data_IF_604676587969
#
_entry.id   IF_604676587969
#
_cell.length_a   1.000
_cell.length_b   1.000
_cell.length_c   1.000
_cell.angle_alpha   90.00
_cell.angle_beta   90.00
_cell.angle_gamma   90.00
#
_symmetry.space_group_name_H-M   'P 1'
#
loop_
_entity.id
_entity.type
_entity.pdbx_description
1 polymer ?
#
# COMPACT_ATOMS: atom_id res chain seq x y z
N UNK A 1 10.73 30.49 6.98
CA UNK A 1 9.17 31.05 7.02
C UNK A 1 9.23 29.60 6.31
N UNK A 2 8.32 28.80 7.13
CA UNK A 2 7.60 27.28 7.22
C UNK A 2 6.97 27.42 6.50
N UNK A 3 7.12 26.12 5.02
CA UNK A 3 6.43 26.05 3.99
C UNK A 3 4.69 25.46 4.62
N UNK A 4 3.91 26.00 4.26
CA UNK A 4 2.29 25.39 4.05
C UNK A 4 1.95 24.23 3.11
N UNK A 5 2.36 23.30 3.43
CA UNK A 5 1.90 22.15 3.08
C UNK A 5 0.40 21.88 2.86
N UNK A 6 -0.31 21.59 1.64
CA UNK A 6 -1.68 21.36 1.33
C UNK A 6 -1.68 19.57 2.01
N UNK A 7 -2.64 19.61 2.80
CA UNK A 7 -2.93 18.17 3.07
C UNK A 7 -3.77 17.09 1.91
N UNK A 8 -3.14 16.30 1.94
CA UNK A 8 -3.86 14.94 1.03
C UNK A 8 -5.59 15.52 0.41
N UNK A 9 -6.11 15.47 1.53
CA UNK A 9 -7.53 15.58 1.08
C UNK A 9 -7.86 17.52 0.66
N UNK A 10 -7.14 17.98 1.57
CA UNK A 10 -6.99 19.71 0.06
C UNK A 10 -6.61 20.01 -0.88
N UNK A 11 -5.71 18.89 -1.80
CA UNK A 11 -5.33 18.62 -2.31
C UNK A 11 -6.10 17.88 -3.45
N UNK A 12 -6.62 16.93 -3.09
CA UNK A 12 -7.80 16.39 -3.66
C UNK A 12 -9.55 17.38 -3.80
N UNK A 13 -10.10 18.12 -2.19
CA UNK A 13 -10.63 18.84 -2.91
C UNK A 13 -10.53 20.10 -4.08
N UNK A 14 -9.32 20.24 -4.00
CA UNK A 14 -8.81 21.81 -4.80
C UNK A 14 -9.01 21.10 -6.41
N UNK A 15 -8.55 20.12 -6.64
CA UNK A 15 -8.89 19.34 -7.99
C UNK A 15 -9.89 18.96 -8.35
N UNK A 16 -10.68 19.05 -7.91
CA UNK A 16 -12.45 18.88 -7.87
C UNK A 16 -12.74 19.97 -8.60
N UNK A 17 -12.75 21.03 -7.62
CA UNK A 17 -12.99 22.26 -7.56
C UNK A 17 -12.28 23.02 -9.35
N UNK A 18 -10.85 22.83 -9.42
CA UNK A 18 -10.80 22.97 -10.97
C UNK A 18 -11.51 22.16 -12.31
N UNK A 19 -11.82 20.93 -11.54
CA UNK A 19 -12.32 19.93 -12.82
C UNK A 19 -13.53 20.66 -12.92
N UNK A 20 -14.13 21.18 -12.07
CA UNK A 20 -16.08 21.24 -12.66
C UNK A 20 -15.43 22.69 -12.97
N UNK A 21 -14.79 23.78 -13.61
CA UNK A 21 -14.57 25.11 -14.02
C UNK A 21 -14.62 24.42 -15.66
N UNK A 22 -14.71 25.09 -16.64
CA UNK A 22 -14.69 25.23 -18.10
C UNK A 22 -13.01 25.20 -18.59
N UNK A 23 -13.02 24.48 -19.57
CA UNK A 23 -11.22 23.86 -19.43
C UNK A 23 -10.45 25.58 -19.81
N UNK A 24 -11.12 26.57 -20.01
CA UNK A 24 -9.60 27.69 -20.39
C UNK A 24 -10.10 28.74 -19.22
N UNK A 25 -10.28 27.96 -18.22
CA UNK A 25 -9.97 29.15 -16.77
C UNK A 25 -9.29 29.36 -16.65
N UNK A 26 -8.39 30.86 -16.34
CA UNK A 26 -7.81 31.86 -15.92
C UNK A 26 -7.35 31.33 -14.52
N UNK A 27 -5.80 31.22 -14.16
CA UNK A 27 -5.27 30.80 -13.42
C UNK A 27 -5.79 31.79 -12.14
N UNK A 28 -6.23 33.06 -12.52
CA UNK A 28 -6.48 34.31 -11.84
C UNK A 28 -7.84 34.08 -11.05
N UNK A 29 -9.25 33.63 -11.86
CA UNK A 29 -10.18 33.31 -11.55
C UNK A 29 -10.25 31.93 -10.91
N UNK A 30 -9.32 30.84 -10.91
CA UNK A 30 -9.37 29.94 -10.37
C UNK A 30 -8.70 30.08 -8.76
N UNK A 31 -7.89 30.79 -8.79
CA UNK A 31 -7.22 31.47 -7.33
C UNK A 31 -8.56 32.41 -6.49
N UNK A 32 -9.49 33.33 -7.44
CA UNK A 32 -10.56 33.12 -6.61
C UNK A 32 -11.58 32.49 -6.22
N UNK A 33 -11.90 31.57 -6.94
CA UNK A 33 -12.82 29.92 -6.68
C UNK A 33 -12.71 29.40 -5.58
N UNK A 34 -11.42 29.59 -5.49
CA UNK A 34 -10.39 28.25 -4.68
C UNK A 34 -10.21 28.60 -3.54
N UNK A 35 -9.82 30.22 -3.22
CA UNK A 35 -9.31 30.60 -2.10
C UNK A 35 -8.05 30.65 -2.02
N UNK A 36 -7.06 29.83 -2.86
CA UNK A 36 -5.91 29.49 -2.69
C UNK A 36 -4.85 30.05 -4.35
N UNK A 37 -3.74 30.52 -3.47
CA UNK A 37 -2.93 31.27 -4.17
C UNK A 37 -2.69 30.62 -5.57
N UNK A 38 -2.57 31.44 -6.71
CA UNK A 38 -2.00 30.91 -8.18
C UNK A 38 -0.98 30.21 -8.19
N UNK A 39 0.26 29.77 -7.36
CA UNK A 39 1.59 29.54 -7.37
C UNK A 39 1.48 28.18 -7.06
N UNK A 40 0.68 27.67 -5.79
CA UNK A 40 -0.33 26.52 -4.80
C UNK A 40 -0.73 25.84 -6.09
N UNK A 41 -1.90 26.61 -7.27
CA UNK A 41 -2.66 26.12 -8.02
C UNK A 41 -1.95 25.22 -8.70
N UNK A 42 -0.86 25.71 -9.80
CA UNK A 42 0.40 25.71 -10.77
C UNK A 42 0.88 24.61 -9.97
N UNK A 43 1.62 24.95 -8.88
CA UNK A 43 2.37 23.58 -8.75
C UNK A 43 1.35 22.74 -8.04
N UNK A 44 0.17 22.34 -7.73
CA UNK A 44 -0.22 20.82 -7.75
C UNK A 44 -0.55 20.47 -8.84
N UNK A 45 -1.27 21.50 -9.87
CA UNK A 45 -1.30 20.99 -10.86
C UNK A 45 0.04 20.25 -11.59
N UNK A 46 1.15 20.79 -11.57
CA UNK A 46 2.24 20.01 -11.97
C UNK A 46 2.66 18.62 -11.20
N UNK A 47 2.05 18.71 -9.51
CA UNK A 47 2.64 17.60 -9.12
C UNK A 47 1.75 15.82 -9.50
N UNK A 48 0.53 16.55 -10.00
CA UNK A 48 -0.23 15.31 -10.73
C UNK A 48 0.41 14.86 -11.43
N UNK A 49 1.34 15.02 -12.38
CA UNK A 49 2.07 14.77 -13.53
C UNK A 49 3.12 13.64 -12.80
N UNK A 50 3.52 13.71 -11.93
CA UNK A 50 5.60 13.35 -11.03
C UNK A 50 5.10 12.42 -10.21
N UNK A 51 3.68 12.12 -9.29
CA UNK A 51 3.90 10.82 -8.52
C UNK A 51 3.38 9.39 -8.90
N UNK A 52 4.37 8.77 -9.66
CA UNK A 52 4.94 7.42 -10.19
C UNK A 52 4.52 6.83 -9.23
N UNK A 53 2.72 6.43 -10.24
CA UNK A 53 2.80 5.01 -9.29
C UNK A 53 4.21 3.67 -9.61
N UNK A 54 4.15 3.47 -8.58
CA UNK A 54 5.78 2.33 -8.67
C UNK A 54 4.79 1.07 -8.79
N UNK A 55 4.73 1.26 -10.10
CA UNK A 55 4.08 -0.72 -10.19
C UNK A 55 5.27 -1.35 -10.31
N UNK A 56 4.81 -2.33 -9.18
CA UNK A 56 5.67 -3.35 -8.84
C UNK A 56 6.01 -4.46 -9.78
N UNK A 57 6.90 -5.02 -10.19
CA UNK A 57 6.97 -5.96 -11.01
C UNK A 57 6.33 -7.44 -10.57
N UNK A 58 6.02 -7.64 -9.12
CA UNK A 58 5.55 -8.60 -8.72
C UNK A 58 4.13 -8.44 -8.02
N UNK A 59 3.43 -8.09 -8.62
CA UNK A 59 1.84 -7.74 -8.34
C UNK A 59 1.35 -8.64 -8.49
N UNK A 60 1.55 -9.26 -9.02
CA UNK A 60 0.54 -10.70 -9.31
C UNK A 60 0.57 -11.29 -7.79
N UNK A 61 2.27 -11.35 -7.61
CA UNK A 61 2.39 -12.46 -5.85
C UNK A 61 1.80 -11.77 -4.69
N UNK A 62 2.18 -10.33 -5.11
CA UNK A 62 1.64 -8.97 -4.07
C UNK A 62 -0.17 -9.56 -3.63
N UNK A 63 -0.85 -9.70 -4.69
CA UNK A 63 -2.29 -9.69 -5.10
C UNK A 63 -2.46 -10.88 -4.32
N UNK A 64 -1.66 -12.35 -4.74
CA UNK A 64 -2.12 -13.32 -4.28
C UNK A 64 -1.79 -13.58 -2.56
N UNK A 65 -0.52 -12.98 -2.53
CA UNK A 65 -0.97 -12.69 -0.79
C UNK A 65 -1.21 -11.94 -0.36
N UNK A 66 -1.79 -11.09 -0.04
CA UNK A 66 -3.40 -10.26 0.26
C UNK A 66 -4.52 -11.45 0.55
N UNK A 67 -5.06 -11.66 -0.87
CA UNK A 67 -5.73 -12.40 -0.75
C UNK A 67 -6.09 -13.85 0.48
N UNK A 68 -4.32 -14.14 0.19
CA UNK A 68 -4.43 -15.43 1.54
C UNK A 68 -4.01 -14.78 2.93
N UNK A 69 -3.78 -13.68 2.85
CA UNK A 69 -3.81 -12.88 3.91
C UNK A 69 -5.21 -12.48 4.78
N UNK A 70 -5.73 -11.96 3.62
CA UNK A 70 -7.09 -11.65 4.23
C UNK A 70 -7.87 -12.83 4.71
N UNK A 71 -8.10 -13.89 4.32
CA UNK A 71 -8.15 -15.24 4.68
C UNK A 71 -7.64 -15.85 6.03
N UNK A 72 -6.42 -15.72 6.27
CA UNK A 72 -5.97 -16.93 7.52
C UNK A 72 -6.17 -15.17 8.89
N UNK A 73 -6.16 -13.91 8.22
CA UNK A 73 -6.80 -13.05 9.43
C UNK A 73 -7.72 -12.63 9.78
N UNK A 74 -8.75 -13.36 8.87
CA UNK A 74 -10.23 -13.56 9.22
C UNK A 74 -10.61 -15.15 9.83
N UNK A 75 -9.64 -16.28 10.24
CA UNK A 75 -9.65 -17.04 11.46
C UNK A 75 -8.92 -16.13 12.78
N UNK A 76 -8.53 -14.99 12.44
CA UNK A 76 -7.87 -14.46 14.13
C UNK A 76 -6.58 -15.28 14.25
N UNK A 77 -5.97 -15.58 13.25
CA UNK A 77 -4.46 -16.34 13.13
C UNK A 77 -3.46 -15.07 13.07
N UNK A 78 -2.54 -14.68 14.17
CA UNK A 78 -1.59 -14.05 13.92
C UNK A 78 -0.34 -14.46 13.17
N UNK A 79 0.23 -14.19 11.95
CA UNK A 79 1.06 -14.48 10.99
C UNK A 79 2.28 -14.46 11.84
N UNK A 80 3.37 -15.08 11.48
CA UNK A 80 4.90 -14.22 12.03
C UNK A 80 5.21 -13.86 10.58
N UNK A 81 6.42 -12.66 10.72
CA UNK A 81 7.02 -12.15 9.37
C UNK A 81 7.79 -13.19 8.23
N UNK A 82 8.63 -14.23 9.07
CA UNK A 82 9.16 -15.04 8.49
C UNK A 82 8.34 -16.11 7.49
N UNK A 83 7.06 -16.64 8.11
CA UNK A 83 6.14 -17.26 7.71
C UNK A 83 5.57 -16.59 6.21
N UNK A 84 5.47 -15.59 6.72
CA UNK A 84 4.95 -14.87 5.16
C UNK A 84 5.79 -14.47 4.56
N UNK A 85 7.32 -14.61 4.67
CA UNK A 85 8.36 -14.71 3.81
C UNK A 85 8.25 -15.94 2.91
N UNK A 86 8.29 -17.05 3.65
CA UNK A 86 8.29 -18.49 2.91
C UNK A 86 7.18 -18.65 1.94
N UNK A 87 6.12 -18.14 2.71
CA UNK A 87 4.67 -18.24 1.88
C UNK A 87 4.41 -17.19 0.77
N UNK A 88 5.03 -15.81 0.34
CA UNK A 88 5.34 -15.17 -0.54
C UNK A 88 6.38 -15.48 -1.95
N UNK A 89 7.39 -16.45 -1.28
CA UNK A 89 8.11 -17.32 -2.28
C UNK A 89 7.50 -19.13 -2.61
N UNK A 90 6.52 -19.67 -1.90
CA UNK A 90 5.66 -20.12 -2.56
C UNK A 90 4.90 -19.76 -3.64
N UNK A 91 4.43 -18.97 -3.42
CA UNK A 91 3.29 -18.30 -4.30
C UNK A 91 3.96 -17.38 -5.62
N UNK A 92 4.69 -17.20 -5.35
CA UNK A 92 5.92 -17.17 -6.75
C UNK A 92 6.28 -17.90 -7.04
N UNK A 93 6.87 -19.02 -7.05
CA UNK A 93 6.65 -20.42 -7.67
C UNK A 93 5.65 -21.19 -8.06
N UNK A 94 4.52 -20.68 -7.64
CA UNK A 94 2.98 -20.88 -7.96
C UNK A 94 2.55 -20.54 -9.36
N UNK A 95 2.89 -19.13 -9.53
CA UNK A 95 2.98 -17.87 -10.43
C UNK A 95 3.75 -17.95 -11.18
N UNK A 96 4.94 -18.73 -11.51
CA UNK A 96 5.84 -18.80 -12.21
C UNK A 96 7.07 -17.83 -12.53
N UNK A 97 7.15 -17.27 -11.34
CA UNK A 97 7.98 -16.34 -10.98
C UNK A 97 8.90 -16.52 -10.14
N UNK A 98 9.78 -17.58 -10.71
CA UNK A 98 10.98 -18.69 -9.79
C UNK A 98 12.06 -17.37 -9.56
N UNK A 99 12.20 -16.01 -10.20
CA UNK A 99 13.05 -15.21 -10.00
C UNK A 99 13.05 -14.53 -8.79
N UNK A 100 11.59 -14.20 -8.50
CA UNK A 100 11.15 -13.51 -7.26
C UNK A 100 11.88 -14.22 -5.73
N UNK A 101 12.45 -13.27 -5.08
CA UNK A 101 12.50 -13.46 -3.46
C UNK A 101 12.34 -12.41 -2.49
N UNK A 102 11.45 -13.14 -1.77
CA UNK A 102 10.91 -12.35 -0.80
C UNK A 102 12.08 -11.39 0.20
N UNK A 103 12.84 -10.76 -0.69
CA UNK A 103 13.81 -9.76 0.60
C UNK A 103 13.18 -9.00 1.51
N UNK A 104 13.51 -8.75 2.37
CA UNK A 104 13.11 -7.63 3.88
C UNK A 104 12.86 -6.60 3.90
N UNK A 105 13.47 -6.00 2.75
CA UNK A 105 12.46 -4.77 2.24
C UNK A 105 10.92 -5.09 1.52
N UNK A 106 11.48 -5.62 0.58
CA UNK A 106 9.64 -6.24 -0.36
C UNK A 106 8.92 -6.38 0.83
N UNK A 107 9.28 -7.37 2.02
CA UNK A 107 8.02 -8.03 2.87
C UNK A 107 7.64 -6.56 4.20
N UNK A 108 8.49 -5.82 4.12
CA UNK A 108 8.54 -4.22 4.87
C UNK A 108 7.92 -3.08 4.06
N UNK A 109 7.54 -2.89 2.64
CA UNK A 109 6.99 -2.25 1.87
C UNK A 109 5.75 -3.04 1.57
N UNK A 110 5.42 -3.88 1.55
CA UNK A 110 4.18 -4.53 1.65
C UNK A 110 3.53 -4.62 2.74
N UNK A 111 4.01 -4.60 4.10
CA UNK A 111 3.52 -4.43 5.22
C UNK A 111 2.85 -2.85 5.51
N UNK A 112 3.78 -2.41 5.11
CA UNK A 112 3.33 -0.93 5.28
C UNK A 112 2.50 -0.37 4.18
N UNK A 113 1.62 -0.97 2.85
CA UNK A 113 1.10 -1.20 2.22
C UNK A 113 -0.23 -1.41 2.72
N UNK A 114 -0.33 -2.39 3.24
CA UNK A 114 -1.66 -3.19 4.20
C UNK A 114 -1.54 -2.62 5.32
N UNK A 115 -0.72 -1.77 6.05
CA UNK A 115 -1.08 -1.24 7.21
C UNK A 115 -0.99 -2.27 8.18
N UNK A 116 -0.03 -3.38 8.26
CA UNK A 116 0.29 -4.10 8.87
C UNK A 116 1.21 -4.12 9.91
N UNK A 117 0.76 -3.54 11.26
CA UNK A 117 1.70 -3.53 12.51
C UNK A 117 1.59 -4.84 13.13
N UNK A 118 3.09 -5.19 13.10
CA UNK A 118 3.74 -6.62 14.09
C UNK A 118 3.71 -5.16 14.97
N UNK A 119 2.94 -5.35 16.14
CA UNK A 119 3.32 -5.12 17.55
C UNK A 119 4.12 -6.14 17.81
N UNK A 120 5.44 -5.07 18.31
CA UNK A 120 6.55 -5.95 18.89
C UNK A 120 6.02 -6.67 20.01
N UNK A 121 5.74 -7.76 20.28
CA UNK A 121 5.55 -8.52 21.84
C UNK A 121 6.84 -8.22 22.60
N UNK A 122 6.48 -7.23 23.26
CA UNK A 122 7.48 -6.75 24.64
C UNK A 122 7.51 -7.75 25.48
N UNK A 123 8.79 -8.58 24.93
CA UNK A 123 9.36 -9.56 26.50
C UNK A 123 8.87 -10.29 27.11
N UNK A 124 7.43 -10.86 26.72
CA UNK A 124 7.27 -12.07 27.36
C UNK A 124 7.30 -13.06 26.10
N UNK A 125 8.06 -14.50 26.92
CA UNK A 125 8.26 -15.68 26.43
C UNK A 125 6.89 -16.33 26.32
N UNK A 126 5.74 -16.15 25.37
CA UNK A 126 4.75 -16.83 25.32
C UNK A 126 4.69 -17.38 24.44
N UNK A 127 5.10 -18.53 23.98
CA UNK A 127 4.54 -19.46 23.20
C UNK A 127 4.57 -18.89 21.85
N UNK A 128 5.54 -18.80 20.78
CA UNK A 128 5.45 -18.61 19.43
C UNK A 128 4.64 -19.64 18.92
N UNK A 129 3.23 -19.44 18.89
CA UNK A 129 2.24 -20.52 18.37
C UNK A 129 2.48 -20.80 17.23
N UNK A 130 3.40 -21.80 17.36
CA UNK A 130 3.72 -23.22 16.16
C UNK A 130 2.33 -23.65 15.25
N UNK A 131 1.38 -23.84 16.05
CA UNK A 131 0.21 -24.82 15.91
C UNK A 131 -0.79 -23.29 14.70
N UNK A 132 -0.97 -22.26 15.44
CA UNK A 132 -1.15 -21.10 14.27
C UNK A 132 -0.03 -21.47 12.64
N UNK A 133 1.19 -21.66 12.89
CA UNK A 133 2.07 -21.99 11.69
C UNK A 133 2.12 -23.10 11.49
N UNK A 134 1.47 -24.23 11.64
CA UNK A 134 1.11 -25.47 11.28
C UNK A 134 -0.21 -25.54 10.62
N UNK A 135 -1.44 -25.35 11.11
CA UNK A 135 -2.33 -25.04 10.56
C UNK A 135 -2.25 -23.89 8.74
N UNK A 136 -1.30 -23.12 8.64
CA UNK A 136 -1.16 -22.59 7.59
C UNK A 136 -0.53 -23.52 6.26
N UNK A 137 0.52 -24.38 6.58
CA UNK A 137 1.01 -25.32 5.74
C UNK A 137 -0.12 -26.38 5.71
N UNK A 138 -0.91 -26.80 6.25
CA UNK A 138 -2.24 -27.15 5.83
C UNK A 138 -3.66 -26.91 5.27
N UNK A 139 -3.33 -25.29 5.23
CA UNK A 139 -4.54 -24.66 4.73
C UNK A 139 -4.11 -24.59 2.67
N UNK A 140 -5.10 -25.43 1.96
CA UNK A 140 -5.67 -25.87 0.71
C UNK A 140 -5.63 -24.22 0.31
N UNK A 141 -4.26 -24.02 -0.39
CA UNK A 141 -3.96 -22.97 -1.75
C UNK A 141 -5.53 -22.86 -2.22
N UNK A 142 -6.02 -22.03 -3.06
CA UNK A 142 -7.04 -21.53 -3.98
C UNK A 142 -6.42 -22.61 -5.04
N UNK A 143 -7.09 -23.64 -5.82
CA UNK A 143 -6.52 -23.32 -7.06
C UNK A 143 -7.09 -22.65 -8.20
N UNK A 144 -6.29 -21.70 -8.55
CA UNK A 144 -6.21 -20.39 -9.68
C UNK A 144 -6.37 -21.57 -10.76
#
# INVERSE_FOLDING_TARGET
MPRNDLTLSSKISLLDKIKSQPLNKSYHRLAEITGVPKSTISRVLRQKTFKRKREWKDLDVEEALDQLFSIVSGKGVNINGPVLKEKSEELAKKLSRNDFKAIDSWLSQWKARHNITFKKAQYEKGIADNESAEQWKTTKIPSF
#
